data_IF_534344679713
#
_entry.id   IF_534344679713
#
_cell.length_a   1.000
_cell.length_b   1.000
_cell.length_c   1.000
_cell.angle_alpha   90.00
_cell.angle_beta   90.00
_cell.angle_gamma   90.00
#
_symmetry.space_group_name_H-M   'P 1'
#
loop_
_entity.id
_entity.type
_entity.pdbx_description
1 polymer ?
#
# COMPACT_ATOMS: atom_id res chain seq x y z
N UNK A 1 -16.39 15.16 -36.38
CA UNK A 1 -16.45 13.39 -36.28
C UNK A 1 -15.32 12.68 -35.04
N UNK A 2 -15.14 14.17 -33.88
CA UNK A 2 -14.48 13.88 -33.43
C UNK A 2 -14.51 13.35 -31.42
N UNK A 3 -15.70 12.77 -31.32
CA UNK A 3 -16.04 12.78 -30.56
C UNK A 3 -15.90 10.95 -29.90
N UNK A 4 -15.68 10.16 -30.80
CA UNK A 4 -15.78 8.67 -30.21
C UNK A 4 -14.33 8.35 -30.00
N UNK A 5 -13.01 9.16 -30.58
CA UNK A 5 -11.83 8.55 -30.33
C UNK A 5 -11.87 9.05 -28.60
N UNK A 6 -11.68 10.02 -28.33
CA UNK A 6 -11.61 10.80 -27.14
C UNK A 6 -12.16 9.63 -25.57
N UNK A 7 -13.08 9.68 -26.19
CA UNK A 7 -14.03 8.50 -25.21
C UNK A 7 -13.43 6.84 -24.88
N UNK A 8 -12.73 6.50 -26.12
CA UNK A 8 -12.15 5.51 -26.44
C UNK A 8 -10.57 5.30 -25.82
N UNK A 9 -9.93 6.41 -26.13
CA UNK A 9 -8.82 6.51 -25.52
C UNK A 9 -8.77 6.98 -24.06
N UNK A 10 -9.70 7.36 -23.39
CA UNK A 10 -10.14 7.57 -22.07
C UNK A 10 -10.22 5.82 -21.21
N UNK A 11 -11.37 5.33 -21.87
CA UNK A 11 -11.08 4.16 -21.42
C UNK A 11 -10.14 3.29 -21.25
N UNK A 12 -9.21 3.31 -22.39
CA UNK A 12 -7.75 2.39 -22.44
C UNK A 12 -7.00 2.60 -21.34
N UNK A 13 -6.92 3.79 -21.22
CA UNK A 13 -6.29 4.41 -20.24
C UNK A 13 -6.65 4.38 -18.64
N UNK A 14 -7.69 4.15 -18.72
CA UNK A 14 -8.43 3.52 -17.32
C UNK A 14 -8.00 2.14 -17.07
N UNK A 15 -8.32 1.09 -18.10
CA UNK A 15 -7.86 -0.24 -18.26
C UNK A 15 -5.99 -0.33 -18.04
N UNK A 16 -5.14 0.01 -18.37
CA UNK A 16 -4.14 0.00 -18.28
C UNK A 16 -4.18 0.77 -16.38
N UNK A 17 -4.29 1.66 -16.31
CA UNK A 17 -3.54 2.31 -14.71
C UNK A 17 -4.76 1.03 -14.29
N UNK A 18 -5.94 0.70 -13.73
CA UNK A 18 -6.22 -0.65 -13.50
C UNK A 18 -5.22 -1.84 -13.31
N UNK A 19 -4.79 -2.09 -14.69
CA UNK A 19 -3.87 -3.37 -15.05
C UNK A 19 -2.63 -2.92 -13.51
N UNK A 20 -2.03 -1.59 -14.12
CA UNK A 20 -0.75 -0.91 -12.79
C UNK A 20 -1.26 -1.13 -11.71
N UNK A 21 -2.39 -0.68 -10.89
CA UNK A 21 -2.62 -0.77 -9.87
C UNK A 21 -2.30 -2.17 -8.99
N UNK A 22 -3.41 -3.07 -9.98
CA UNK A 22 -3.53 -4.60 -9.54
C UNK A 22 -2.18 -5.33 -9.48
N UNK A 23 -1.38 -5.48 -10.73
CA UNK A 23 0.06 -5.62 -10.85
C UNK A 23 0.96 -5.25 -9.65
N UNK A 24 1.08 -4.06 -9.54
CA UNK A 24 1.64 -3.03 -8.06
C UNK A 24 1.38 -3.60 -6.47
N UNK A 25 0.22 -3.99 -6.40
CA UNK A 25 -0.69 -4.33 -5.23
C UNK A 25 0.31 -5.81 -4.79
N UNK A 26 -0.25 -7.00 -5.87
CA UNK A 26 -0.03 -7.97 -6.52
C UNK A 26 1.73 -8.13 -5.87
N UNK A 27 2.72 -7.49 -6.43
CA UNK A 27 3.99 -7.55 -5.95
C UNK A 27 4.38 -7.18 -5.09
N UNK A 28 3.73 -5.87 -4.38
CA UNK A 28 4.10 -5.47 -3.17
C UNK A 28 3.51 -6.48 -1.85
N UNK A 29 2.45 -7.14 -2.23
CA UNK A 29 2.34 -8.71 -1.15
C UNK A 29 3.06 -9.81 -1.46
N UNK A 30 4.35 -9.68 -2.66
CA UNK A 30 5.11 -10.85 -3.07
C UNK A 30 4.26 -12.06 -3.79
N UNK A 31 3.14 -11.70 -4.49
CA UNK A 31 1.91 -12.92 -4.56
C UNK A 31 2.49 -12.88 -6.48
N UNK A 32 2.68 -13.99 -6.50
CA UNK A 32 2.57 -14.74 -8.15
C UNK A 32 1.66 -14.76 -8.68
N UNK A 33 1.41 -14.56 -10.39
CA UNK A 33 0.08 -14.77 -11.10
C UNK A 33 -0.79 -15.98 -10.39
N UNK A 34 0.14 -17.46 -9.95
CA UNK A 34 -0.66 -18.23 -9.70
C UNK A 34 -1.27 -18.03 -8.58
N UNK A 35 -0.51 -17.71 -7.24
CA UNK A 35 -1.15 -17.48 -6.47
C UNK A 35 -2.27 -16.61 -6.03
N UNK A 36 -2.19 -15.51 -7.03
CA UNK A 36 -3.41 -14.39 -7.00
C UNK A 36 -4.37 -15.06 -7.42
N UNK A 37 -4.15 -16.15 -8.53
CA UNK A 37 -5.23 -16.54 -9.39
C UNK A 37 -6.12 -17.80 -8.85
N UNK A 38 -5.34 -18.40 -7.85
CA UNK A 38 -5.47 -19.62 -6.78
C UNK A 38 -6.73 -19.09 -5.61
N UNK A 39 -5.79 -17.65 -4.91
CA UNK A 39 -7.05 -16.94 -3.92
C UNK A 39 -8.07 -16.81 -3.92
N UNK A 40 -8.24 -15.84 -5.61
CA UNK A 40 -9.06 -15.34 -6.14
C UNK A 40 -10.13 -16.10 -6.81
N UNK A 41 -9.99 -17.36 -7.05
CA UNK A 41 -11.02 -18.54 -7.94
C UNK A 41 -10.78 -17.71 -9.12
N UNK A 42 -9.79 -17.29 -10.05
CA UNK A 42 -9.49 -16.51 -11.16
C UNK A 42 -8.87 -17.46 -12.34
N UNK A 43 -8.39 -17.65 -12.88
CA UNK A 43 -7.21 -17.79 -13.92
C UNK A 43 -6.14 -17.09 -14.21
N UNK A 44 -4.84 -17.47 -14.24
CA UNK A 44 -3.66 -16.73 -14.03
C UNK A 44 -3.80 -15.82 -15.48
N UNK A 45 -4.00 -16.53 -16.10
CA UNK A 45 -4.34 -15.90 -17.57
C UNK A 45 -5.52 -14.42 -17.86
N UNK A 46 -6.39 -14.83 -16.98
CA UNK A 46 -7.51 -13.57 -16.96
C UNK A 46 -6.88 -12.23 -15.82
N UNK A 47 -6.16 -12.73 -14.86
CA UNK A 47 -5.30 -12.00 -13.87
C UNK A 47 -4.49 -11.28 -14.22
N UNK A 48 -3.49 -11.59 -15.82
CA UNK A 48 -2.21 -11.56 -16.45
C UNK A 48 -3.08 -10.66 -17.80
N UNK A 49 -4.42 -10.80 -18.82
CA UNK A 49 -5.06 -10.00 -19.00
C UNK A 49 -5.54 -8.31 -18.33
N UNK A 50 -5.81 -8.59 -17.46
CA UNK A 50 -6.42 -7.48 -16.50
C UNK A 50 -5.18 -6.64 -16.61
N UNK A 51 -4.03 -6.80 -15.66
CA UNK A 51 -2.20 -6.53 -15.71
C UNK A 51 -2.23 -5.79 -16.63
N UNK A 52 -2.23 -6.30 -17.57
CA UNK A 52 -1.89 -5.47 -19.09
C UNK A 52 -2.90 -4.52 -19.77
N UNK A 53 -4.12 -4.16 -18.96
CA UNK A 53 -5.00 -3.53 -19.44
C UNK A 53 -5.63 -4.34 -20.75
N UNK A 54 -5.40 -5.51 -20.71
CA UNK A 54 -5.94 -6.25 -22.05
C UNK A 54 -7.68 -6.52 -21.62
N UNK A 55 -7.85 -6.81 -20.61
CA UNK A 55 -9.25 -7.18 -20.19
C UNK A 55 -10.10 -6.42 -19.54
N UNK A 56 -11.20 -6.06 -19.11
CA UNK A 56 -12.49 -5.20 -17.96
C UNK A 56 -12.73 -6.37 -17.49
N UNK A 57 -12.45 -6.11 -15.90
CA UNK A 57 -13.47 -7.17 -14.90
C UNK A 57 -14.58 -7.21 -14.71
N UNK A 58 -15.20 -7.74 -14.49
CA UNK A 58 -16.75 -7.26 -13.76
C UNK A 58 -16.22 -6.72 -12.31
N UNK A 59 -17.64 -6.63 -11.90
CA UNK A 59 -17.43 -5.53 -10.42
C UNK A 59 -16.85 -6.84 -9.33
N UNK A 60 -17.45 -7.88 -9.90
CA UNK A 60 -17.71 -8.99 -8.71
C UNK A 60 -16.13 -9.64 -8.64
N UNK A 61 -15.75 -10.22 -9.68
CA UNK A 61 -14.63 -10.01 -10.01
C UNK A 61 -13.09 -9.17 -9.29
N UNK A 62 -13.33 -7.97 -9.50
CA UNK A 62 -12.15 -7.14 -9.21
C UNK A 62 -12.79 -7.28 -7.50
N UNK A 63 -13.62 -7.75 -7.03
CA UNK A 63 -13.76 -7.55 -5.48
C UNK A 63 -13.47 -8.82 -4.88
N UNK A 64 -13.25 -10.00 -5.84
CA UNK A 64 -13.02 -10.97 -5.40
C UNK A 64 -11.26 -11.27 -5.31
N UNK A 65 -10.65 -10.37 -6.47
CA UNK A 65 -9.56 -9.71 -6.37
C UNK A 65 -8.37 -9.55 -5.54
N UNK A 66 -9.91 -7.66 -5.17
CA UNK A 66 -9.27 -6.75 -3.64
C UNK A 66 -9.06 -7.30 -2.37
N UNK A 67 -10.30 -8.72 -2.27
CA UNK A 67 -10.19 -9.45 -1.32
C UNK A 67 -8.70 -9.91 -0.87
N UNK A 68 -8.05 -10.66 -2.07
CA UNK A 68 -6.89 -10.89 -1.87
C UNK A 68 -6.00 -10.43 -1.37
N UNK A 69 -6.07 -9.12 -2.43
CA UNK A 69 -5.05 -8.46 -1.76
C UNK A 69 -4.85 -6.93 -0.57
N UNK A 70 -5.90 -7.47 0.19
CA UNK A 70 -6.53 -6.45 1.22
C UNK A 70 -6.85 -4.94 0.84
N UNK A 71 -7.05 -4.99 0.06
CA UNK A 71 -7.55 -3.76 -0.32
C UNK A 71 -9.47 -3.64 -0.57
N UNK A 72 -9.87 -1.98 -0.06
CA UNK A 72 -11.15 -2.20 -0.47
C UNK A 72 -11.67 -1.82 -1.97
N UNK A 73 -12.26 -2.30 -3.03
CA UNK A 73 -12.44 -2.25 -4.42
C UNK A 73 -12.43 -0.88 -4.74
N UNK A 74 -12.53 0.02 -3.88
CA UNK A 74 -12.51 1.84 -3.89
C UNK A 74 -11.13 1.75 -4.46
N UNK A 75 -10.45 1.53 -4.09
CA UNK A 75 -8.59 1.52 -4.55
C UNK A 75 -8.47 1.73 -5.99
N UNK A 76 -8.96 0.44 -6.62
CA UNK A 76 -9.22 0.88 -8.12
C UNK A 76 -9.45 2.01 -8.89
N UNK A 77 -10.12 2.72 -8.29
CA UNK A 77 -11.73 3.26 -8.72
C UNK A 77 -10.85 5.15 -8.31
N UNK A 78 -10.14 5.24 -7.12
CA UNK A 78 -9.52 6.42 -6.53
C UNK A 78 -8.80 7.12 -7.99
N UNK A 79 -8.57 6.85 -9.16
CA UNK A 79 -7.91 7.57 -9.99
C UNK A 79 -8.44 8.64 -10.02
N UNK A 80 -8.21 9.81 -9.15
CA UNK A 80 -9.34 10.89 -9.13
C UNK A 80 -9.48 12.07 -10.75
N UNK A 81 -10.95 12.40 -10.27
CA UNK A 81 -11.21 13.09 -11.33
C UNK A 81 -10.52 14.59 -10.55
N UNK A 82 -10.09 14.72 -9.40
CA UNK A 82 -9.88 15.61 -8.93
C UNK A 82 -8.22 16.28 -9.48
N UNK A 83 -7.65 15.05 -9.27
CA UNK A 83 -6.67 15.25 -9.98
C UNK A 83 -5.93 15.46 -11.22
N UNK A 84 -5.37 16.67 -11.83
CA UNK A 84 -4.52 16.48 -13.06
C UNK A 84 -4.16 15.30 -13.80
N UNK A 85 -4.35 15.14 -14.79
CA UNK A 85 -3.79 13.74 -15.44
C UNK A 85 -2.33 13.57 -15.59
N UNK A 86 -2.03 15.25 -15.90
CA UNK A 86 0.05 15.28 -15.78
C UNK A 86 0.18 15.24 -14.11
N UNK A 87 0.00 14.87 -12.93
CA UNK A 87 0.04 15.21 -11.66
C UNK A 87 0.37 13.70 -11.36
N UNK A 88 -0.87 12.61 -11.73
CA UNK A 88 -1.32 11.23 -11.26
C UNK A 88 -0.25 10.47 -11.20
N UNK A 89 0.96 10.36 -11.82
CA UNK A 89 2.01 9.34 -12.21
C UNK A 89 3.26 9.86 -10.75
N UNK A 90 2.78 10.98 -10.51
CA UNK A 90 3.78 11.38 -9.72
C UNK A 90 3.60 11.73 -8.48
N UNK A 91 1.99 12.82 -8.20
CA UNK A 91 1.99 14.07 -7.31
C UNK A 91 0.97 12.87 -6.43
N UNK A 92 0.82 12.93 -5.05
CA UNK A 92 -0.34 12.48 -4.01
C UNK A 92 -0.39 13.59 -3.32
N UNK A 93 -1.80 14.12 -3.57
CA UNK A 93 -2.14 15.47 -2.76
C UNK A 93 -2.43 14.66 -1.35
N UNK A 94 -2.67 15.74 0.05
CA UNK A 94 -2.85 14.98 0.91
C UNK A 94 -3.99 14.68 1.33
N UNK A 95 -5.62 15.41 0.55
CA UNK A 95 -6.39 14.87 0.87
C UNK A 95 -6.59 13.48 -0.14
N UNK A 96 -5.77 12.87 -0.64
CA UNK A 96 -6.05 12.22 -1.66
C UNK A 96 -4.94 11.08 -1.83
N UNK A 97 -4.50 10.57 -0.22
CA UNK A 97 -3.98 9.43 0.36
C UNK A 97 -4.55 7.80 0.06
N UNK A 98 -4.22 7.73 -0.25
CA UNK A 98 -4.89 5.78 0.08
C UNK A 98 -4.39 5.26 1.65
N UNK A 99 -5.03 4.81 1.86
CA UNK A 99 -5.03 3.81 3.18
C UNK A 99 -4.87 2.95 3.20
N UNK A 100 -3.76 2.33 3.44
CA UNK A 100 -3.18 0.67 3.49
C UNK A 100 -4.29 -0.10 4.66
N UNK A 101 -4.49 -0.85 3.84
CA UNK A 101 -4.93 -2.16 4.66
C UNK A 101 -4.28 -3.44 4.53
N UNK A 102 -4.38 -3.79 5.77
CA UNK A 102 -3.29 -5.18 6.02
C UNK A 102 -4.78 -6.67 5.98
N UNK A 103 -4.60 -7.27 4.89
CA UNK A 103 -5.24 -8.86 4.85
C UNK A 103 -4.75 -9.57 6.53
N UNK A 104 -5.74 -9.95 6.85
CA UNK A 104 -5.90 -10.88 8.38
C UNK A 104 -5.94 -10.43 9.07
N UNK A 105 -5.47 -9.37 9.71
CA UNK A 105 -5.32 -8.12 10.66
C UNK A 105 -6.87 -7.47 10.87
N UNK A 106 -7.74 -8.03 11.66
CA UNK A 106 -9.38 -7.16 11.73
C UNK A 106 -9.02 -6.02 11.88
N UNK A 107 -9.37 -4.39 11.40
CA UNK A 107 -9.49 -3.37 10.76
C UNK A 107 -7.66 -3.07 11.68
N UNK A 108 -6.86 -1.81 10.65
CA UNK A 108 -5.87 -1.12 11.53
C UNK A 108 -6.35 -0.85 12.92
N UNK A 109 -7.44 -0.09 12.66
CA UNK A 109 -8.35 0.23 13.28
C UNK A 109 -8.32 -0.26 14.74
N UNK A 110 -8.73 -1.19 14.87
CA UNK A 110 -8.36 -1.95 16.27
C UNK A 110 -7.15 -2.30 16.84
N UNK A 111 -5.81 -2.13 15.99
CA UNK A 111 -4.18 -1.79 16.40
C UNK A 111 -4.28 -0.70 16.88
N UNK A 112 -5.16 0.53 16.92
CA UNK A 112 -4.86 2.07 16.99
C UNK A 112 -3.70 2.58 15.99
N UNK A 113 -3.69 2.10 14.45
CA UNK A 113 -2.66 2.70 13.90
C UNK A 113 -3.23 3.11 12.56
N UNK A 114 -2.90 4.26 12.03
CA UNK A 114 -3.64 4.60 10.51
C UNK A 114 -2.21 4.34 9.60
N UNK A 115 -2.30 3.68 8.41
CA UNK A 115 -1.25 3.89 7.12
C UNK A 115 -2.15 4.68 5.73
N UNK A 116 -1.19 5.44 5.27
CA UNK A 116 -1.66 6.11 4.35
C UNK A 116 -0.10 5.66 3.24
N UNK A 117 -0.68 5.96 2.07
CA UNK A 117 0.60 5.60 1.00
C UNK A 117 0.90 6.93 0.10
N UNK A 118 2.23 6.98 0.44
CA UNK A 118 2.72 8.80 0.06
C UNK A 118 3.31 8.46 -1.76
N UNK A 119 3.22 7.29 -2.17
CA UNK A 119 3.81 7.20 -3.28
C UNK A 119 2.67 7.15 -4.27
N UNK A 120 2.45 7.81 -5.17
CA UNK A 120 2.28 7.66 -6.88
C UNK A 120 1.43 6.73 -7.21
N UNK A 121 1.97 5.38 -7.33
CA UNK A 121 2.33 3.75 -7.38
C UNK A 121 2.58 2.73 -7.00
N UNK A 122 2.38 1.64 -6.74
CA UNK A 122 3.27 0.71 -6.20
C UNK A 122 3.80 -0.40 -7.33
N UNK A 123 4.27 0.02 -8.49
CA UNK A 123 5.29 -0.71 -9.68
C UNK A 123 6.36 -0.54 -9.40
N UNK A 124 6.44 0.75 -8.79
CA UNK A 124 8.19 1.11 -8.67
C UNK A 124 8.51 0.33 -7.98
N UNK A 125 10.10 0.26 -7.30
CA UNK A 125 11.04 -0.03 -6.38
C UNK A 125 10.60 0.57 -5.13
N UNK A 126 10.51 2.03 -5.21
CA UNK A 126 10.48 2.38 -3.57
C UNK A 126 8.84 2.92 -3.09
N UNK A 127 8.03 2.40 -1.92
CA UNK A 127 7.43 2.46 -1.52
C UNK A 127 7.12 3.63 -0.38
N UNK A 128 6.13 4.76 -0.42
CA UNK A 128 6.57 5.43 0.89
C UNK A 128 5.04 5.70 1.11
N UNK A 129 5.36 5.94 2.92
CA UNK A 129 3.92 5.75 3.34
C UNK A 129 3.83 6.80 4.69
N UNK A 130 2.59 7.26 5.28
CA UNK A 130 2.74 7.87 6.77
C UNK A 130 1.67 6.92 7.42
N UNK A 131 2.65 6.72 8.98
CA UNK A 131 1.52 6.12 9.66
C UNK A 131 1.47 6.94 10.82
N UNK A 132 0.03 7.12 11.49
CA UNK A 132 -0.42 8.12 12.31
C UNK A 132 -0.90 6.60 13.77
N UNK A 133 0.05 6.59 15.06
CA UNK A 133 -0.33 5.39 15.60
C UNK A 133 -0.87 6.58 16.62
N UNK A 134 -2.04 6.07 17.52
CA UNK A 134 -2.82 6.48 18.50
C UNK A 134 -2.42 5.82 20.06
N UNK A 135 -2.29 6.68 20.86
CA UNK A 135 -1.83 6.61 22.57
C UNK A 135 -1.82 4.71 22.49
N UNK A 136 -0.82 3.75 22.92
CA UNK A 136 -0.98 2.58 22.73
C UNK A 136 -1.18 2.02 21.35
N UNK A 137 -1.35 2.48 20.31
CA UNK A 137 -1.32 1.35 19.24
C UNK A 137 0.06 1.16 18.59
N UNK A 138 -0.05 -0.14 18.13
CA UNK A 138 0.82 -0.63 17.64
C UNK A 138 0.83 -1.29 16.22
N UNK A 139 1.85 -1.91 15.10
CA UNK A 139 1.85 -2.23 14.55
C UNK A 139 1.44 -4.07 14.66
N UNK A 140 1.28 -5.00 16.11
CA UNK A 140 1.09 -6.01 16.84
C UNK A 140 2.49 -6.59 17.06
N UNK A 141 2.25 -7.35 17.79
CA UNK A 141 2.97 -8.48 18.75
C UNK A 141 3.68 -9.26 17.75
N UNK A 142 3.61 -9.64 16.38
CA UNK A 142 4.27 -10.57 15.80
C UNK A 142 5.38 -9.72 15.07
N UNK A 143 6.45 -9.88 14.64
CA UNK A 143 7.62 -9.39 14.33
C UNK A 143 7.54 -9.58 12.90
N UNK A 144 7.87 -8.49 11.79
CA UNK A 144 7.32 -8.42 10.68
C UNK A 144 9.08 -8.41 10.02
N UNK A 145 9.01 -9.57 9.00
CA UNK A 145 10.36 -9.47 8.16
C UNK A 145 9.68 -9.29 6.57
N UNK A 146 10.59 -9.15 5.92
CA UNK A 146 10.82 -8.87 4.46
C UNK A 146 11.95 -8.34 4.01
N UNK A 147 11.82 -8.58 2.45
CA UNK A 147 13.80 -8.50 2.02
C UNK A 147 13.39 -6.77 1.53
N UNK A 148 15.18 -6.72 1.60
CA UNK A 148 15.41 -5.17 1.10
C UNK A 148 15.55 -4.50 2.62
N UNK A 149 15.66 -2.94 2.42
CA UNK A 149 15.71 -2.11 3.20
C UNK A 149 14.30 -0.99 3.91
N UNK A 150 14.21 -0.82 4.98
CA UNK A 150 13.62 -0.12 5.73
C UNK A 150 13.88 1.45 6.21
N UNK A 151 13.55 2.68 6.06
CA UNK A 151 13.84 3.46 6.49
C UNK A 151 12.90 4.33 7.26
N UNK A 152 12.77 5.58 7.91
CA UNK A 152 11.68 6.25 8.44
C UNK A 152 12.40 7.58 9.08
N UNK A 153 11.23 8.35 9.42
CA UNK A 153 11.71 9.59 10.17
C UNK A 153 10.47 9.81 10.93
N UNK A 154 10.48 10.17 12.80
CA UNK A 154 9.75 10.43 13.41
C UNK A 154 9.49 12.07 13.26
N UNK A 155 7.88 11.98 13.08
CA UNK A 155 7.63 13.58 12.66
C UNK A 155 7.11 14.20 14.47
N UNK A 156 5.88 13.50 14.86
CA UNK A 156 5.27 13.71 16.14
C UNK A 156 5.19 13.00 16.89
N UNK A 157 5.05 12.76 18.18
CA UNK A 157 5.08 12.21 19.28
C UNK A 157 6.01 11.05 19.63
N UNK A 158 6.04 10.07 20.44
CA UNK A 158 7.10 9.03 20.75
C UNK A 158 7.13 7.74 20.03
N UNK A 159 8.16 6.79 18.95
CA UNK A 159 8.03 5.97 18.60
C UNK A 159 8.78 4.65 19.07
N UNK A 160 8.39 3.84 19.67
CA UNK A 160 9.82 2.70 20.35
C UNK A 160 9.41 1.70 18.71
N UNK A 161 10.44 1.37 18.09
CA UNK A 161 11.15 0.61 17.25
C UNK A 161 11.94 -0.76 17.55
N UNK A 162 11.26 -1.65 17.77
CA UNK A 162 11.34 -3.17 18.14
C UNK A 162 12.62 -3.76 16.83
N UNK A 163 13.86 -4.09 17.20
CA UNK A 163 14.56 -4.72 16.05
C UNK A 163 15.09 -6.21 16.74
N UNK A 164 15.01 -7.18 16.50
CA UNK A 164 15.22 -7.95 16.92
C UNK A 164 14.84 -8.09 18.21
N UNK A 165 16.24 -8.35 19.34
CA UNK A 165 15.50 -8.17 20.75
C UNK A 165 16.28 -6.63 21.55
N UNK A 166 16.35 -6.04 20.29
CA UNK A 166 16.54 -4.59 20.87
C UNK A 166 15.50 -3.55 20.70
N UNK A 167 15.38 -2.83 21.73
CA UNK A 167 14.29 -1.44 21.71
C UNK A 167 14.69 -0.38 21.34
N UNK A 168 14.19 0.85 20.55
CA UNK A 168 14.73 2.15 20.45
C UNK A 168 14.00 2.93 20.78
N UNK A 169 13.50 4.19 21.41
CA UNK A 169 13.08 4.78 21.64
C UNK A 169 13.37 6.05 21.08
N UNK A 170 12.22 6.75 19.77
CA UNK A 170 12.52 7.67 18.69
C UNK A 170 11.55 8.69 18.82
N UNK A 171 11.83 9.78 19.11
CA UNK A 171 11.37 11.43 19.21
C UNK A 171 11.45 11.86 17.93
N UNK A 172 10.47 13.36 17.84
CA UNK A 172 10.39 13.98 16.50
C UNK A 172 12.02 14.88 16.01
N UNK A 173 12.08 14.37 14.93
CA UNK A 173 12.85 14.77 14.04
C UNK A 173 14.42 13.41 14.26
N UNK A 174 14.07 11.97 15.26
CA UNK A 174 15.17 11.15 14.96
C UNK A 174 14.54 10.09 13.74
N UNK A 175 15.73 9.87 12.84
CA UNK A 175 15.45 8.86 11.99
C UNK A 175 15.98 7.62 12.33
N UNK A 176 15.54 6.11 11.48
CA UNK A 176 16.18 5.18 11.12
C UNK A 176 16.13 4.42 9.63
N UNK A 177 17.02 3.65 9.87
CA UNK A 177 17.32 2.75 8.91
C UNK A 177 18.12 1.16 9.37
N UNK A 178 17.06 0.09 8.70
CA UNK A 178 17.84 -1.19 8.75
C UNK A 178 17.22 -2.48 7.90
N UNK A 179 18.18 -3.22 7.26
CA UNK A 179 17.85 -4.37 6.63
C UNK A 179 16.79 -5.38 7.21
N UNK A 180 15.58 -4.87 6.17
CA UNK A 180 13.85 -5.53 6.32
C UNK A 180 14.19 -6.94 6.73
N UNK A 181 15.24 -7.50 6.64
CA UNK A 181 15.27 -9.07 6.80
C UNK A 181 15.65 -9.33 8.68
N UNK A 182 15.88 -7.64 9.39
CA UNK A 182 16.08 -7.80 10.72
C UNK A 182 14.09 -7.97 11.14
N UNK A 183 14.09 -9.09 12.34
CA UNK A 183 12.41 -9.01 12.84
C UNK A 183 12.35 -7.57 13.21
N UNK A 184 10.87 -6.97 13.24
CA UNK A 184 10.67 -5.70 13.69
C UNK A 184 8.93 -5.44 13.59
N UNK A 185 8.91 -4.38 15.00
CA UNK A 185 7.82 -3.94 14.85
C UNK A 185 7.91 -2.52 15.40
N UNK A 186 6.77 -1.83 15.45
CA UNK A 186 6.19 -0.39 15.78
C UNK A 186 5.25 -0.14 17.11
N UNK A 187 5.62 0.66 17.98
CA UNK A 187 4.79 1.16 18.99
C UNK A 187 4.67 2.55 19.27
N UNK A 188 3.42 3.34 19.19
CA UNK A 188 3.34 4.54 20.15
C UNK A 188 3.40 4.14 21.84
N UNK A 189 4.21 4.41 22.43
CA UNK A 189 4.58 4.12 24.03
C UNK A 189 3.60 5.40 24.77
N UNK A 190 3.57 6.25 24.21
CA UNK A 190 3.35 7.76 24.85
C UNK A 190 1.82 8.31 24.83
N UNK A 191 1.27 8.72 25.33
CA UNK A 191 0.56 9.50 25.75
C UNK A 191 -1.01 10.25 25.14
N UNK A 192 0.28 10.66 23.44
CA UNK A 192 -0.20 11.66 22.22
C UNK A 192 0.10 10.77 21.06
N UNK A 193 -0.74 11.36 20.10
CA UNK A 193 -0.67 10.57 19.02
C UNK A 193 0.80 10.58 18.21
N UNK A 194 1.32 9.96 17.49
CA UNK A 194 2.59 9.75 16.89
C UNK A 194 2.42 9.31 15.47
N UNK A 195 3.30 10.05 14.57
CA UNK A 195 3.63 10.23 12.95
C UNK A 195 4.72 9.91 12.65
N UNK A 196 4.60 8.76 12.12
CA UNK A 196 5.83 8.41 11.26
C UNK A 196 5.73 8.28 9.91
N UNK A 197 6.75 9.31 9.10
CA UNK A 197 7.22 8.45 7.51
C UNK A 197 7.81 7.72 7.72
N UNK A 198 7.55 6.23 6.87
CA UNK A 198 8.41 5.22 6.41
C UNK A 198 9.04 5.17 4.69
N UNK A 199 9.57 5.00 4.35
CA UNK A 199 9.92 4.52 3.26
C UNK A 199 10.94 2.50 3.06
N UNK A 200 10.32 2.02 2.59
CA UNK A 200 10.97 0.52 2.28
C UNK A 200 11.16 0.27 0.25
N UNK A 201 12.15 -0.73 0.38
CA UNK A 201 12.52 -0.86 -0.95
C UNK A 201 13.41 -2.41 -0.68
N UNK A 202 12.86 -3.50 -1.34
CA UNK A 202 11.65 -3.28 -2.63
C UNK A 202 10.42 -2.59 -1.86
N UNK A 203 9.27 -2.90 -3.07
CA UNK A 203 7.89 -1.82 -1.90
C UNK A 203 7.89 -3.35 -1.90
N UNK A 204 7.03 -3.80 -0.22
CA UNK A 204 6.56 -4.87 0.71
C UNK A 204 5.48 -4.23 1.11
N UNK A 205 4.14 -4.85 1.17
CA UNK A 205 3.35 -4.36 2.08
C UNK A 205 3.36 -5.46 3.15
N UNK A 206 2.73 -4.97 4.10
CA UNK A 206 2.38 -6.00 5.23
C UNK A 206 1.04 -6.80 4.82
N UNK A 207 1.41 -8.17 4.99
CA UNK A 207 0.19 -9.31 5.23
C UNK A 207 -0.84 -9.56 6.13
#
# INVERSE_FOLDING_TARGET
MTGNDNASKSSRDQLRHLGEELRGLRKAHQLSLKDLAERSGKSASFISKIERGQSRPSISALQDIAEVLGVPIGWFFQADAATPASERPYIVRAGQRRRLSYSGIASTDYMGFEDHLLSASLDGQLAMGISRYEPGGSTGDDLYIHQGEEAGLVLEGEIELTLGEEQFRLGPGDSFSFPASIPHTYRNPGNVAAVLVWANTPITLRR
#
